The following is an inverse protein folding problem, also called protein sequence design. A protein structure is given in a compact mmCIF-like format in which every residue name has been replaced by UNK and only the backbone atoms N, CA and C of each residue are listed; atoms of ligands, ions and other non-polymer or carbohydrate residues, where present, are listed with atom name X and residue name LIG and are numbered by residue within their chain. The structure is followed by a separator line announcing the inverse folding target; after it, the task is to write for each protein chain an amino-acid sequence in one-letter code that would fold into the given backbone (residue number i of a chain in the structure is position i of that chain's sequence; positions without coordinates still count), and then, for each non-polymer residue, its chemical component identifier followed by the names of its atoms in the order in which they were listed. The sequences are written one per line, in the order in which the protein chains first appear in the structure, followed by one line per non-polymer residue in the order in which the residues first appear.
data_IF_406588104101
#
_entry.id   IF_406588104101
#
_cell.length_a   1.000
_cell.length_b   1.000
_cell.length_c   1.000
_cell.angle_alpha   90.00
_cell.angle_beta   90.00
_cell.angle_gamma   90.00
#
_symmetry.space_group_name_H-M   'P 1'
#
loop_
_entity.id
_entity.type
_entity.pdbx_description
1 polymer ?
#
# COMPACT_ATOMS: atom_id res chain seq x y z
N UNK A 1 -1.16 25.26 61.57
CA UNK A 1 -0.43 25.29 60.71
C UNK A 1 -0.08 23.95 59.82
N UNK A 2 -0.72 23.48 59.46
CA UNK A 2 -0.38 22.03 58.15
C UNK A 2 0.68 22.21 57.30
N UNK A 3 1.98 21.47 57.84
CA UNK A 3 2.57 21.28 56.45
C UNK A 3 2.20 21.16 55.56
N UNK A 4 1.87 21.38 54.09
CA UNK A 4 1.89 21.06 53.09
C UNK A 4 3.33 20.43 52.58
N UNK A 5 3.53 19.47 52.86
CA UNK A 5 4.86 18.28 52.82
C UNK A 5 5.38 18.56 51.35
N UNK A 6 6.75 19.16 50.49
CA UNK A 6 7.32 18.78 49.69
C UNK A 6 7.67 17.64 48.57
N UNK A 7 7.48 16.44 49.48
CA UNK A 7 6.75 15.13 49.21
C UNK A 7 5.29 14.98 48.01
N UNK A 8 4.32 15.61 48.54
CA UNK A 8 3.11 15.50 48.04
C UNK A 8 2.90 16.62 46.31
N UNK A 9 4.04 17.65 46.56
CA UNK A 9 4.08 18.26 45.30
C UNK A 9 5.17 17.15 44.42
N UNK A 10 5.87 16.82 45.23
CA UNK A 10 6.82 15.81 44.10
C UNK A 10 6.18 14.47 43.53
N UNK A 11 5.03 13.99 44.14
CA UNK A 11 4.35 12.96 43.64
C UNK A 11 3.33 12.87 42.84
N UNK A 12 2.85 14.47 42.74
CA UNK A 12 1.85 14.87 41.59
C UNK A 12 2.17 15.86 40.62
N UNK A 13 3.52 15.73 40.40
CA UNK A 13 4.29 16.09 39.40
C UNK A 13 4.74 14.94 38.45
N UNK A 14 5.15 13.75 39.42
CA UNK A 14 5.57 12.64 38.71
C UNK A 14 4.21 11.93 38.10
N UNK A 15 3.35 11.51 38.67
CA UNK A 15 2.00 11.65 38.27
C UNK A 15 1.53 12.11 36.95
N UNK A 16 1.94 13.36 36.91
CA UNK A 16 1.44 14.21 35.77
C UNK A 16 2.40 13.79 34.65
N UNK A 17 3.53 13.57 34.78
CA UNK A 17 4.23 13.47 34.01
C UNK A 17 4.35 12.05 33.17
N UNK A 18 3.81 11.19 33.71
CA UNK A 18 3.23 10.14 33.98
C UNK A 18 2.29 9.48 33.07
N UNK A 19 1.14 10.26 33.10
CA UNK A 19 0.08 10.91 32.47
C UNK A 19 0.19 11.10 31.48
N UNK A 20 0.99 12.15 31.44
CA UNK A 20 1.53 12.69 29.84
C UNK A 20 1.74 12.18 29.08
N UNK A 21 3.02 11.21 29.65
CA UNK A 21 3.96 10.73 28.65
C UNK A 21 2.59 9.07 27.83
N UNK A 22 1.66 8.45 28.72
CA UNK A 22 1.00 7.29 28.35
C UNK A 22 -0.28 8.40 27.60
N UNK A 23 -0.23 9.66 27.33
CA UNK A 23 -1.77 10.23 26.27
C UNK A 23 -0.71 10.45 24.98
N UNK A 24 0.77 10.38 25.30
CA UNK A 24 1.36 10.61 24.10
C UNK A 24 1.79 9.05 23.29
N UNK A 25 1.66 8.43 23.90
CA UNK A 25 1.67 6.78 23.09
C UNK A 25 0.52 6.24 22.53
N UNK A 26 -0.77 7.17 22.11
CA UNK A 26 -2.04 7.00 21.28
C UNK A 26 -1.69 7.43 19.87
N UNK A 27 -0.63 8.39 18.87
CA UNK A 27 0.01 8.52 18.59
C UNK A 27 0.93 7.74 17.52
N UNK A 28 1.12 6.21 18.06
CA UNK A 28 2.25 5.58 16.92
C UNK A 28 1.25 5.70 15.77
N UNK A 29 1.74 6.24 14.58
CA UNK A 29 0.94 5.83 13.40
C UNK A 29 1.77 5.21 12.87
N UNK A 30 0.86 3.93 12.42
CA UNK A 30 1.38 2.41 11.53
C UNK A 30 1.94 3.09 10.31
N UNK A 31 2.99 3.49 9.97
CA UNK A 31 3.77 3.80 8.77
C UNK A 31 3.92 2.86 7.91
N UNK A 32 3.00 2.62 6.54
CA UNK A 32 3.20 1.46 5.89
C UNK A 32 3.87 1.78 4.58
N UNK A 33 4.63 0.99 4.76
CA UNK A 33 5.97 1.45 3.38
C UNK A 33 5.03 0.94 2.41
N UNK A 34 4.93 2.11 0.99
CA UNK A 34 4.27 1.66 0.17
C UNK A 34 5.00 2.61 -1.41
N UNK A 35 4.68 1.80 -2.48
CA UNK A 35 4.92 1.89 -3.78
C UNK A 35 3.16 2.46 -4.74
N UNK A 36 3.83 2.29 -5.96
CA UNK A 36 2.61 1.93 -7.03
C UNK A 36 2.89 1.17 -8.19
N UNK A 37 2.02 0.49 -8.79
CA UNK A 37 2.07 -0.03 -10.27
C UNK A 37 1.31 0.56 -10.87
N UNK A 38 1.54 0.93 -12.11
CA UNK A 38 0.82 1.47 -13.34
C UNK A 38 1.58 0.72 -14.36
N UNK A 39 0.65 1.00 -16.09
CA UNK A 39 0.48 -0.09 -17.26
C UNK A 39 -0.46 0.19 -18.05
N UNK A 40 0.18 -0.07 -18.85
CA UNK A 40 -0.60 -0.01 -20.64
C UNK A 40 -1.13 -1.55 -20.45
N UNK A 41 -2.72 -1.73 -21.20
CA UNK A 41 -2.40 -2.91 -21.87
C UNK A 41 -2.74 -2.82 -23.38
N UNK A 42 -2.33 -3.15 -24.50
CA UNK A 42 -2.37 -3.41 -25.70
C UNK A 42 -2.75 -4.58 -26.12
N UNK A 43 -2.96 -4.47 -27.76
CA UNK A 43 -3.62 -6.17 -28.33
C UNK A 43 -1.76 -5.84 -29.53
N UNK A 44 -1.87 -7.25 -30.28
CA UNK A 44 -0.40 -7.25 -31.14
C UNK A 44 -0.93 -6.61 -32.27
N UNK A 45 -1.81 -5.41 -32.59
CA UNK A 45 -2.06 -4.71 -33.43
C UNK A 45 -1.13 -3.06 -33.08
N UNK A 46 -1.25 -3.07 -31.91
CA UNK A 46 -0.82 -1.39 -30.92
C UNK A 46 -1.91 -0.99 -30.34
N UNK A 47 -3.70 -1.64 -30.44
CA UNK A 47 -4.60 -1.27 -30.05
C UNK A 47 -4.57 -0.87 -28.24
N UNK A 48 -5.08 -0.21 -27.86
CA UNK A 48 -5.61 -0.18 -26.20
C UNK A 48 -6.71 -1.09 -25.83
N UNK A 49 -6.38 -2.04 -25.03
CA UNK A 49 -7.45 -3.01 -24.33
C UNK A 49 -7.97 -1.94 -23.40
N UNK A 50 -9.52 -1.55 -23.37
CA UNK A 50 -9.73 -1.13 -22.33
C UNK A 50 -10.71 -1.84 -21.60
N UNK A 51 -11.56 -2.04 -20.74
CA UNK A 51 -12.12 -3.15 -19.38
C UNK A 51 -11.17 -4.22 -19.31
N UNK A 52 -10.18 -4.48 -20.25
CA UNK A 52 -9.39 -5.56 -19.24
C UNK A 52 -8.68 -5.70 -17.84
N UNK A 53 -9.52 -7.06 -17.06
CA UNK A 53 -8.97 -7.13 -15.72
C UNK A 53 -7.76 -7.55 -15.19
N UNK A 54 -7.27 -6.53 -14.82
CA UNK A 54 -5.90 -6.58 -13.97
C UNK A 54 -5.84 -7.56 -12.64
N UNK A 55 -4.90 -8.45 -12.14
CA UNK A 55 -5.13 -8.93 -10.83
C UNK A 55 -3.89 -8.83 -10.60
N UNK A 56 -3.57 -8.19 -9.31
CA UNK A 56 -2.33 -7.88 -8.64
C UNK A 56 -2.20 -8.94 -7.72
N UNK A 57 -1.37 -10.07 -7.47
CA UNK A 57 -1.29 -10.98 -6.22
C UNK A 57 0.08 -10.71 -5.70
N UNK A 58 0.18 -10.54 -4.25
CA UNK A 58 1.28 -10.63 -3.30
C UNK A 58 1.64 -11.82 -3.09
N UNK A 59 2.99 -12.50 -3.66
CA UNK A 59 3.62 -13.18 -3.58
C UNK A 59 3.90 -14.04 -2.33
N UNK A 60 4.27 -13.51 -0.94
CA UNK A 60 4.87 -13.20 0.50
C UNK A 60 3.16 -13.61 1.23
N UNK A 61 2.56 -12.95 0.50
CA UNK A 61 1.03 -13.01 1.40
C UNK A 61 -0.18 -13.72 0.88
N UNK A 62 -0.37 -14.03 -0.48
CA UNK A 62 -1.56 -14.23 -1.50
C UNK A 62 -2.52 -13.24 -1.82
N UNK A 63 -2.36 -12.09 -0.89
CA UNK A 63 -3.34 -11.01 -0.59
C UNK A 63 -3.53 -10.65 -2.58
N UNK A 64 -4.53 -10.47 -3.17
CA UNK A 64 -5.08 -9.99 -4.44
C UNK A 64 -5.99 -8.88 -4.58
N UNK A 65 -5.39 -8.22 -5.21
CA UNK A 65 -5.83 -6.84 -5.78
C UNK A 65 -6.39 -6.87 -6.88
N UNK A 66 -7.43 -6.12 -7.64
CA UNK A 66 -8.12 -6.30 -9.07
C UNK A 66 -8.57 -4.16 -9.06
N UNK A 67 -7.91 -4.19 -10.41
CA UNK A 67 -8.78 -3.45 -11.35
C UNK A 67 -8.89 -4.01 -12.43
N UNK A 68 -9.87 -2.81 -13.27
CA UNK A 68 -9.73 -2.99 -14.80
C UNK A 68 -9.06 -1.70 -15.85
N UNK A 69 -8.65 -2.12 -16.87
CA UNK A 69 -7.92 -0.90 -17.15
C UNK A 69 -9.49 0.06 -17.95
N UNK A 70 -8.38 1.19 -18.13
CA UNK A 70 -9.73 2.66 -18.32
C UNK A 70 -9.60 2.64 -19.91
N UNK A 71 -10.50 3.59 -20.57
CA UNK A 71 -10.37 3.55 -21.97
C UNK A 71 -9.35 3.83 -22.66
N UNK A 72 -8.28 4.35 -22.11
CA UNK A 72 -6.48 4.35 -22.50
C UNK A 72 -5.61 3.07 -22.57
N UNK A 73 -6.65 1.98 -21.72
CA UNK A 73 -5.56 0.61 -21.43
C UNK A 73 -4.84 0.89 -20.51
N UNK A 74 -4.97 2.16 -19.46
CA UNK A 74 -4.14 2.06 -18.46
C UNK A 74 -5.12 1.51 -16.51
N UNK A 75 -4.23 1.24 -16.54
CA UNK A 75 -4.45 -0.06 -14.62
C UNK A 75 -3.36 1.02 -14.27
N UNK A 76 -4.45 0.91 -13.02
CA UNK A 76 -2.95 1.57 -11.72
C UNK A 76 -3.26 0.77 -10.66
N UNK A 77 -2.52 0.30 -9.65
CA UNK A 77 -2.64 0.05 -8.49
C UNK A 77 -1.94 1.14 -7.22
N UNK A 78 -2.43 2.05 -6.47
CA UNK A 78 -1.95 3.03 -5.86
C UNK A 78 -2.87 3.35 -4.86
N UNK A 79 -2.48 3.29 -3.17
CA UNK A 79 -0.93 2.39 -2.89
C UNK A 79 -0.86 0.80 -2.84
N UNK A 80 0.47 0.58 -3.05
CA UNK A 80 0.70 -0.90 -3.39
C UNK A 80 1.79 -1.37 -2.01
N UNK A 81 1.48 -2.11 -0.97
CA UNK A 81 2.71 -2.30 -0.11
C UNK A 81 4.08 -2.65 -0.55
N UNK A 82 4.85 -2.46 -0.05
CA UNK A 82 5.89 -3.30 -0.77
C UNK A 82 6.28 -4.56 -0.56
N UNK A 83 6.57 -5.33 -1.63
CA UNK A 83 7.43 -7.07 -1.36
C UNK A 83 7.30 -7.33 -3.04
N UNK A 84 7.19 -8.45 -3.58
CA UNK A 84 7.07 -8.89 -4.96
C UNK A 84 5.73 -9.86 -5.03
N UNK A 85 5.05 -8.97 -6.44
CA UNK A 85 4.25 -9.44 -7.04
C UNK A 85 4.11 -10.06 -8.53
N UNK A 86 2.95 -10.72 -8.64
CA UNK A 86 2.04 -11.52 -9.49
C UNK A 86 1.53 -10.65 -10.46
N UNK A 87 1.63 -10.16 -11.63
CA UNK A 87 0.44 -9.42 -12.52
C UNK A 87 -0.19 -10.46 -13.25
N UNK A 88 -1.36 -10.32 -13.59
CA UNK A 88 -2.15 -11.34 -14.15
C UNK A 88 -3.17 -10.11 -14.72
N UNK A 89 -3.35 -10.71 -16.29
CA UNK A 89 -4.87 -9.77 -17.34
C UNK A 89 -5.15 -10.67 -17.87
N UNK A 90 -6.44 -10.26 -17.89
CA UNK A 90 -7.55 -11.43 -18.74
C UNK A 90 -8.76 -10.23 -19.06
N UNK A 91 -8.49 -10.38 -20.34
CA UNK A 91 -10.04 -9.97 -21.04
C UNK A 91 -10.59 -10.89 -22.11
N UNK A 92 -11.87 -11.00 -22.41
CA UNK A 92 -13.05 -11.73 -23.27
C UNK A 92 -12.89 -11.56 -24.32
N UNK A 93 -12.15 -13.08 -25.14
CA UNK A 93 -11.27 -13.51 -26.04
C UNK A 93 -9.99 -13.28 -26.75
N UNK A 94 -9.45 -12.55 -25.45
CA UNK A 94 -8.20 -13.01 -25.17
C UNK A 94 -7.17 -13.98 -25.04
N UNK A 95 -5.78 -14.01 -24.57
CA UNK A 95 -5.51 -15.55 -23.79
C UNK A 95 -5.17 -14.36 -22.28
N UNK A 96 -5.00 -14.94 -21.52
CA UNK A 96 -4.57 -14.14 -20.02
C UNK A 96 -3.21 -14.58 -20.43
N UNK A 97 -2.63 -13.43 -20.07
CA UNK A 97 -0.73 -12.93 -19.61
C UNK A 97 -0.70 -12.63 -18.01
N UNK A 98 0.88 -13.32 -17.77
CA UNK A 98 0.95 -13.20 -16.17
C UNK A 98 2.18 -12.47 -16.20
N UNK A 99 2.44 -11.63 -15.37
CA UNK A 99 4.20 -11.64 -14.97
C UNK A 99 4.29 -11.35 -13.87
N UNK A 100 5.38 -12.54 -13.49
CA UNK A 100 5.71 -12.69 -12.07
C UNK A 100 7.19 -11.97 -11.60
N UNK A 101 7.39 -11.70 -10.29
CA UNK A 101 8.61 -11.48 -9.78
C UNK A 101 8.36 -9.36 -9.70
N UNK A 102 7.23 -8.92 -10.21
CA UNK A 102 7.25 -7.74 -9.89
C UNK A 102 7.42 -7.32 -8.66
N UNK A 103 9.20 -6.10 -8.37
CA UNK A 103 9.58 -5.71 -7.19
C UNK A 103 9.40 -4.03 -7.00
N UNK A 104 7.99 -3.85 -5.81
CA UNK A 104 7.40 -2.82 -5.32
C UNK A 104 8.74 -2.38 -4.24
N UNK A 105 9.40 -1.43 -4.34
CA UNK A 105 10.31 -0.91 -3.51
C UNK A 105 9.29 0.22 -2.92
N UNK A 106 9.92 0.71 -1.98
CA UNK A 106 9.17 2.09 -1.08
C UNK A 106 9.24 2.92 -1.82
N UNK A 107 8.04 4.12 -1.88
CA UNK A 107 8.05 5.25 -2.39
C UNK A 107 8.44 5.22 -4.24
N UNK A 108 8.40 3.91 -4.85
CA UNK A 108 8.17 3.50 -6.41
C UNK A 108 7.38 3.54 -7.67
N UNK A 109 7.37 3.82 -8.13
CA UNK A 109 6.39 3.56 -9.32
C UNK A 109 7.11 2.98 -10.49
N UNK A 110 6.03 1.18 -10.14
CA UNK A 110 6.79 0.08 -11.58
C UNK A 110 5.85 0.39 -12.54
N UNK A 111 6.37 0.33 -14.14
CA UNK A 111 5.92 0.56 -14.97
C UNK A 111 6.08 -1.02 -15.43
N UNK A 112 5.07 -1.50 -15.78
CA UNK A 112 4.25 -2.93 -16.41
C UNK A 112 3.38 -3.29 -17.59
N UNK A 113 3.85 -3.73 -18.61
CA UNK A 113 3.14 -3.47 -19.54
C UNK A 113 2.77 -5.00 -20.03
N UNK A 114 1.67 -4.89 -21.01
CA UNK A 114 1.38 -6.51 -21.55
C UNK A 114 0.62 -5.96 -23.21
N UNK A 115 0.70 -7.16 -23.22
CA UNK A 115 0.71 -6.83 -25.17
C UNK A 115 -0.22 -8.65 -25.43
#
# INVERSE_FOLDING_TARGET
MKRVGTSSCILKAVLAMFAAAVLLTTIAQAQVDTGSIIGTITDPSGAVVSGAKVTLTNLGTGAALSTNTGGDGVYKFSPVRIGMYKLETSFQGFKTVSQTDVKVDVGATVVVNFT
#
